data_IF_007305704592
#
_entry.id   IF_007305704592
#
_cell.length_a   1.000
_cell.length_b   1.000
_cell.length_c   1.000
_cell.angle_alpha   90.00
_cell.angle_beta   90.00
_cell.angle_gamma   90.00
#
_symmetry.space_group_name_H-M   'P 1'
#
loop_
_entity.id
_entity.type
_entity.pdbx_description
1 polymer ?
#
# COMPACT_ATOMS: atom_id res chain seq x y z
N UNK A 1 26.51 -1.08 11.16
CA UNK A 1 25.59 -0.35 10.63
C UNK A 1 23.91 -1.01 10.48
N UNK A 2 22.99 -0.47 10.85
CA UNK A 2 21.32 -0.89 11.19
C UNK A 2 20.82 -1.47 9.99
N UNK A 3 20.34 -2.36 9.52
CA UNK A 3 19.16 -2.70 8.63
C UNK A 3 17.80 -2.83 8.87
N UNK A 4 16.33 -2.98 8.22
CA UNK A 4 15.31 -3.26 8.57
C UNK A 4 15.00 -4.46 8.04
N UNK A 5 15.70 -5.65 7.41
CA UNK A 5 15.37 -6.32 6.75
C UNK A 5 17.04 -7.55 6.42
N UNK A 6 16.55 -8.90 6.43
CA UNK A 6 17.82 -9.61 5.82
C UNK A 6 18.17 -9.11 4.34
N UNK A 7 16.94 -9.28 3.52
CA UNK A 7 16.72 -8.64 2.31
C UNK A 7 17.92 -7.31 2.00
N UNK A 8 17.74 -6.68 2.62
CA UNK A 8 18.55 -5.27 3.06
C UNK A 8 19.87 -5.38 3.61
N UNK A 9 19.92 -6.68 4.55
CA UNK A 9 21.66 -6.91 4.74
C UNK A 9 22.01 -7.59 3.59
N UNK A 10 21.55 -8.16 2.96
CA UNK A 10 22.00 -9.16 1.58
C UNK A 10 22.96 -8.12 1.14
N UNK A 11 21.78 -7.18 0.44
CA UNK A 11 21.90 -6.24 -0.67
C UNK A 11 23.25 -5.62 0.19
N UNK A 12 23.12 -4.57 0.94
CA UNK A 12 24.57 -3.79 1.58
C UNK A 12 25.58 -4.51 1.59
N UNK A 13 25.76 -6.10 1.99
CA UNK A 13 26.58 -6.63 2.05
C UNK A 13 27.45 -7.59 0.60
N UNK A 14 26.14 -7.36 -0.52
CA UNK A 14 26.71 -7.42 -1.86
C UNK A 14 27.24 -6.42 -2.67
N UNK A 15 26.72 -5.18 -1.50
CA UNK A 15 28.05 -3.88 -2.31
C UNK A 15 29.11 -3.61 -1.25
N UNK A 16 29.85 -4.74 -0.28
CA UNK A 16 31.05 -4.10 0.36
C UNK A 16 31.23 -4.06 2.06
N UNK A 17 29.83 -4.38 2.27
CA UNK A 17 29.57 -3.48 4.01
C UNK A 17 30.01 -4.94 4.30
N UNK A 18 30.55 -4.78 5.63
CA UNK A 18 31.55 -6.20 6.43
C UNK A 18 30.31 -6.95 6.83
N UNK A 19 30.18 -8.08 6.84
CA UNK A 19 29.07 -8.99 7.46
C UNK A 19 29.10 -9.16 8.71
N UNK A 20 29.89 -8.87 9.66
CA UNK A 20 30.17 -8.68 11.34
C UNK A 20 29.79 -7.57 11.63
N UNK A 21 29.19 -6.31 10.61
CA UNK A 21 29.37 -4.88 11.41
C UNK A 21 27.66 -4.54 10.68
N UNK A 22 27.07 -5.53 10.47
CA UNK A 22 25.65 -5.27 9.86
C UNK A 22 24.69 -6.17 11.01
N UNK A 23 23.81 -5.46 11.31
CA UNK A 23 22.83 -5.88 12.15
C UNK A 23 21.57 -5.61 11.80
N UNK A 24 20.68 -6.81 12.09
CA UNK A 24 19.06 -6.25 11.39
C UNK A 24 18.19 -5.47 12.78
N UNK A 25 17.64 -4.92 12.68
CA UNK A 25 16.55 -4.85 13.93
C UNK A 25 15.63 -4.14 12.83
N UNK A 26 14.22 -4.88 12.71
CA UNK A 26 13.02 -4.57 12.43
C UNK A 26 12.52 -3.87 12.42
N UNK A 27 11.51 -2.64 11.99
CA UNK A 27 10.83 -2.03 12.19
C UNK A 27 9.66 -2.62 13.07
N UNK A 28 8.85 -1.82 13.93
CA UNK A 28 7.98 -1.71 14.49
C UNK A 28 6.98 -0.82 14.28
N UNK A 29 5.85 -1.11 14.78
CA UNK A 29 4.67 -0.31 14.82
C UNK A 29 4.41 -0.09 16.18
N UNK A 30 3.66 1.18 16.87
CA UNK A 30 3.29 1.43 18.14
C UNK A 30 2.26 0.83 18.55
N UNK A 31 2.44 -0.18 19.63
CA UNK A 31 0.98 -1.33 20.00
C UNK A 31 0.32 0.04 20.72
N UNK A 32 0.49 1.14 20.95
CA UNK A 32 -0.55 2.27 21.45
C UNK A 32 -1.23 2.94 20.75
N UNK A 33 -0.76 2.88 19.57
CA UNK A 33 -1.50 3.62 18.26
C UNK A 33 -2.42 2.75 17.14
N UNK A 34 -1.50 1.62 17.03
CA UNK A 34 -2.16 0.70 16.13
C UNK A 34 -2.42 -1.13 16.71
N UNK A 35 -3.63 -0.44 17.27
CA UNK A 35 -3.75 -1.52 18.10
C UNK A 35 -5.53 -2.75 16.91
N UNK A 36 -5.79 -3.94 16.90
CA UNK A 36 -6.44 -4.54 16.22
C UNK A 36 -7.69 -4.00 17.00
N UNK A 37 -8.97 -3.48 16.11
CA UNK A 37 -10.04 -3.30 16.69
C UNK A 37 -10.62 -4.21 17.17
N UNK A 38 -11.85 -4.27 18.18
CA UNK A 38 -12.59 -4.98 18.80
C UNK A 38 -13.39 -5.76 17.45
N UNK A 39 -13.43 -7.35 18.25
CA UNK A 39 -13.88 -8.60 16.84
C UNK A 39 -15.15 -7.91 16.58
N UNK A 40 -15.51 -8.13 15.30
CA UNK A 40 -17.06 -7.66 14.64
C UNK A 40 -16.56 -5.83 14.47
N UNK A 41 -16.11 -5.39 14.86
CA UNK A 41 -15.63 -3.59 14.70
C UNK A 41 -15.53 -3.62 12.78
N UNK A 42 -16.15 -3.08 12.24
CA UNK A 42 -15.98 -2.68 10.31
C UNK A 42 -15.94 -1.48 10.55
N UNK A 43 -14.55 -0.92 10.03
CA UNK A 43 -14.63 0.58 9.74
C UNK A 43 -15.24 1.14 8.72
N UNK A 44 -15.70 2.02 9.56
CA UNK A 44 -17.42 2.78 9.02
C UNK A 44 -17.13 3.64 7.51
N UNK A 45 -15.84 3.57 7.23
CA UNK A 45 -15.86 4.07 5.45
C UNK A 45 -16.14 2.98 4.47
N UNK A 46 -16.31 1.46 5.07
CA UNK A 46 -17.03 0.50 4.09
C UNK A 46 -18.18 0.24 3.76
N UNK A 47 -19.19 0.19 5.15
CA UNK A 47 -20.34 -0.34 5.27
C UNK A 47 -20.09 -2.01 5.18
N UNK A 48 -20.57 -2.83 4.72
CA UNK A 48 -20.64 -4.01 3.89
C UNK A 48 -19.45 -4.55 2.94
N UNK A 49 -18.82 -3.48 2.20
CA UNK A 49 -18.19 -3.35 1.08
C UNK A 49 -16.42 -3.96 1.39
N UNK A 50 -16.10 -4.76 0.56
CA UNK A 50 -14.84 -5.03 0.96
C UNK A 50 -13.79 -4.18 0.26
N UNK A 51 -13.21 -3.70 1.07
CA UNK A 51 -12.09 -2.32 0.92
C UNK A 51 -10.89 -3.03 0.66
N UNK A 52 -9.84 -2.80 -0.54
CA UNK A 52 -8.40 -3.15 0.12
C UNK A 52 -7.59 -1.78 -0.21
N UNK A 53 -7.02 -1.63 0.27
CA UNK A 53 -6.57 -0.45 1.25
C UNK A 53 -4.86 0.01 0.37
N UNK A 54 -4.50 0.74 0.35
CA UNK A 54 -2.44 1.36 -0.09
C UNK A 54 -2.84 2.63 1.09
N UNK A 55 -1.52 2.80 1.16
CA UNK A 55 -1.06 4.19 2.01
C UNK A 55 0.50 4.26 1.54
N UNK A 56 0.45 5.41 1.42
CA UNK A 56 1.86 5.79 0.55
C UNK A 56 1.89 6.89 -0.48
N UNK A 57 3.16 7.69 -0.31
CA UNK A 57 3.77 8.67 -0.92
C UNK A 57 3.52 8.74 -2.80
N UNK A 58 2.74 7.55 -3.23
CA UNK A 58 2.49 7.30 -4.87
C UNK A 58 3.89 7.63 -5.38
N UNK A 59 4.93 7.21 -5.03
CA UNK A 59 6.17 7.20 -6.12
C UNK A 59 6.00 5.64 -6.95
N UNK A 60 7.17 5.94 -8.06
CA UNK A 60 7.25 4.82 -9.18
C UNK A 60 7.11 3.41 -8.42
N UNK A 61 8.27 2.86 -7.69
CA UNK A 61 8.82 2.05 -6.71
C UNK A 61 7.59 1.43 -5.38
N UNK A 62 6.23 1.69 -5.50
CA UNK A 62 5.15 1.39 -4.60
C UNK A 62 4.38 0.89 -5.40
N UNK A 63 4.64 0.46 -6.79
CA UNK A 63 4.06 -0.70 -7.58
C UNK A 63 2.33 -0.20 -7.61
N UNK A 64 2.18 1.14 -7.82
CA UNK A 64 0.61 1.26 -7.72
C UNK A 64 0.20 1.03 -8.76
N UNK A 65 0.74 1.35 -10.00
CA UNK A 65 0.01 0.64 -11.48
C UNK A 65 -0.14 -0.33 -11.32
N UNK A 66 0.06 -1.27 -10.63
CA UNK A 66 0.19 -2.51 -10.78
C UNK A 66 -0.78 -3.17 -10.23
N UNK A 67 -1.16 -2.29 -9.04
CA UNK A 67 -2.62 -2.70 -8.15
C UNK A 67 -3.24 -2.17 -8.71
N UNK A 68 -3.56 -0.71 -9.38
CA UNK A 68 -4.85 -0.01 -10.52
C UNK A 68 -4.95 -1.56 -11.44
N UNK A 69 -4.32 -1.86 -11.88
CA UNK A 69 -4.49 -2.98 -13.33
C UNK A 69 -5.26 -4.47 -12.03
N UNK A 70 -4.61 -4.75 -11.04
CA UNK A 70 -5.04 -5.97 -10.46
C UNK A 70 -6.38 -5.54 -10.07
N UNK A 71 -6.69 -4.17 -9.63
CA UNK A 71 -8.34 -3.78 -8.91
C UNK A 71 -9.06 -3.72 -10.14
N UNK A 72 -9.24 -3.28 -11.66
CA UNK A 72 -9.36 -2.72 -12.92
C UNK A 72 -10.50 -4.24 -13.07
N UNK A 73 -9.49 -5.61 -12.76
CA UNK A 73 -9.45 -6.84 -12.86
C UNK A 73 -10.63 -7.65 -12.37
N UNK A 74 -10.20 -6.87 -11.46
CA UNK A 74 -11.24 -7.66 -10.15
C UNK A 74 -12.53 -6.74 -9.71
N UNK A 75 -12.77 -5.53 -10.79
CA UNK A 75 -14.10 -4.93 -10.50
C UNK A 75 -14.33 -5.31 -11.22
N UNK A 76 -13.93 -5.90 -12.38
CA UNK A 76 -15.07 -6.38 -13.83
C UNK A 76 -15.92 -7.75 -13.00
N UNK A 77 -15.36 -8.76 -12.36
CA UNK A 77 -15.49 -9.85 -11.58
C UNK A 77 -16.75 -8.98 -10.73
N UNK A 78 -16.48 -8.35 -10.08
CA UNK A 78 -17.57 -7.96 -8.45
C UNK A 78 -17.67 -6.75 -8.54
N UNK A 79 -18.97 -5.93 -8.35
CA UNK A 79 -19.18 -4.85 -8.12
C UNK A 79 -18.97 -4.68 -6.83
N UNK A 80 -19.28 -5.64 -5.96
CA UNK A 80 -18.45 -5.79 -4.15
C UNK A 80 -17.21 -4.65 -4.27
N UNK A 81 -16.12 -4.81 -4.80
CA UNK A 81 -14.49 -4.05 -4.41
C UNK A 81 -14.52 -2.72 -4.64
N UNK A 82 -13.98 -2.15 -3.81
CA UNK A 82 -13.14 -1.04 -3.33
C UNK A 82 -11.98 -1.03 -2.91
N UNK A 83 -11.24 0.37 -3.80
CA UNK A 83 -9.78 0.76 -3.89
C UNK A 83 -9.55 1.84 -2.81
N UNK A 84 -9.11 1.82 -1.79
CA UNK A 84 -8.67 2.97 -1.20
C UNK A 84 -7.42 3.22 -0.73
N UNK A 85 -7.19 4.81 -1.27
CA UNK A 85 -5.70 5.26 -1.74
C UNK A 85 -5.27 5.84 -0.08
N UNK A 86 -4.51 6.62 0.35
CA UNK A 86 -4.26 7.06 1.21
C UNK A 86 -2.84 7.57 0.80
N UNK A 87 -2.83 9.23 0.74
CA UNK A 87 -1.40 9.83 0.49
C UNK A 87 -1.62 10.17 -0.91
N UNK A 88 -0.36 11.41 -1.27
CA UNK A 88 -0.29 11.92 -2.75
C UNK A 88 0.83 11.78 -2.79
N UNK A 89 1.31 12.00 -4.13
CA UNK A 89 2.73 12.07 -5.31
C UNK A 89 2.73 11.83 -6.22
N UNK A 90 3.74 11.74 -7.29
CA UNK A 90 3.97 12.18 -8.50
C UNK A 90 3.37 11.19 -9.08
N UNK A 91 2.69 10.12 -8.95
CA UNK A 91 1.63 9.39 -9.39
C UNK A 91 -0.16 9.32 -9.09
N UNK A 92 -0.13 10.71 -8.95
CA UNK A 92 -1.35 11.09 -8.71
C UNK A 92 -2.51 11.42 -10.15
N UNK A 93 -1.88 12.08 -11.05
CA UNK A 93 -2.53 12.41 -12.29
C UNK A 93 -2.50 10.80 -13.27
N UNK A 94 -1.54 10.17 -13.14
CA UNK A 94 -2.13 8.64 -13.44
C UNK A 94 -3.22 7.95 -12.89
N UNK A 95 -3.46 8.06 -12.00
CA UNK A 95 -4.56 7.69 -11.12
C UNK A 95 -5.78 8.14 -11.27
N UNK A 96 -5.83 9.27 -11.34
CA UNK A 96 -6.62 9.70 -12.06
C UNK A 96 -7.10 9.81 -13.20
N UNK A 97 -6.31 9.48 -14.55
CA UNK A 97 -6.48 9.64 -15.32
C UNK A 97 -7.05 7.92 -15.42
N UNK A 98 -7.05 6.68 -15.12
CA UNK A 98 -7.28 5.22 -14.67
C UNK A 98 -8.75 5.43 -14.48
N UNK A 99 -8.70 6.48 -13.28
CA UNK A 99 -10.29 6.30 -13.06
C UNK A 99 -11.18 6.79 -13.65
N UNK A 100 -10.94 7.90 -14.74
CA UNK A 100 -12.14 8.30 -15.88
C UNK A 100 -12.31 7.31 -16.72
N UNK A 101 -10.98 6.97 -16.42
CA UNK A 101 -10.74 6.07 -18.39
C UNK A 101 -11.34 4.93 -18.29
N UNK A 102 -11.43 4.31 -17.24
CA UNK A 102 -12.27 2.87 -16.77
C UNK A 102 -13.46 2.99 -15.80
N UNK A 103 -14.09 4.42 -15.86
CA UNK A 103 -14.96 4.67 -14.98
C UNK A 103 -15.47 3.94 -13.70
N UNK A 104 -14.19 4.45 -13.17
CA UNK A 104 -13.95 4.01 -11.69
C UNK A 104 -13.95 4.92 -10.37
N UNK A 105 -14.68 6.22 -11.08
CA UNK A 105 -14.66 7.28 -9.86
C UNK A 105 -15.33 7.05 -8.78
N UNK A 106 -16.18 6.24 -8.55
CA UNK A 106 -16.89 5.83 -7.37
C UNK A 106 -16.07 5.22 -6.70
N UNK A 107 -15.63 3.87 -7.40
CA UNK A 107 -15.12 2.73 -6.55
C UNK A 107 -13.36 2.81 -6.24
N UNK A 108 -12.79 3.56 -7.11
CA UNK A 108 -11.34 3.86 -6.71
C UNK A 108 -11.43 5.36 -5.88
N UNK A 109 -11.24 5.30 -4.72
CA UNK A 109 -11.11 6.42 -3.41
C UNK A 109 -9.53 7.14 -3.44
N UNK A 110 -9.26 8.52 -3.26
CA UNK A 110 -7.76 8.95 -3.07
C UNK A 110 -7.86 10.02 -2.15
N UNK A 111 -7.38 10.13 -0.85
CA UNK A 111 -7.55 10.86 0.12
C UNK A 111 -6.50 12.03 0.58
N UNK A 112 -5.40 11.75 -0.72
CA UNK A 112 -4.37 12.81 -0.25
C UNK A 112 -4.42 13.78 -1.16
#
# INVERSE_FOLDING_TARGET
>A
MIVPSSALRDYVIGRGARPGRVRIVYNAADPNVFRPPPAGTRPGTAGDRFVIGFLGSLKPWHGIQDLLRAFVRLRRRSPAYRLLIVGDGPLRPAIEQIRRREGLTDAIRVTG
#
